data_IF_728996380891
#
_entry.id   IF_728996380891
#
_cell.length_a   1.000
_cell.length_b   1.000
_cell.length_c   1.000
_cell.angle_alpha   90.00
_cell.angle_beta   90.00
_cell.angle_gamma   90.00
#
_symmetry.space_group_name_H-M   'P 1'
#
loop_
_entity.id
_entity.type
_entity.pdbx_description
1 polymer ?
#
# COMPACT_ATOMS: atom_id res chain seq x y z
N UNK A 1 3.29 -13.96 -17.19
CA UNK A 1 2.40 -13.48 -17.20
C UNK A 1 2.09 -12.82 -16.97
N UNK A 2 2.24 -12.75 -17.21
CA UNK A 2 1.29 -12.48 -17.36
C UNK A 2 0.94 -11.37 -17.04
N UNK A 3 0.25 -11.80 -17.23
CA UNK A 3 -0.40 -10.95 -17.33
C UNK A 3 -0.51 -10.38 -16.98
N UNK A 4 -0.19 -10.00 -16.52
CA UNK A 4 -0.08 -9.70 -16.12
C UNK A 4 0.09 -8.33 -16.47
N UNK A 5 0.18 -8.56 -17.79
CA UNK A 5 -0.44 -7.70 -17.56
C UNK A 5 0.20 -6.99 -17.93
N UNK A 6 0.20 -7.60 -18.73
CA UNK A 6 0.10 -6.83 -19.42
C UNK A 6 -0.51 -6.41 -19.47
N UNK A 7 -0.12 -6.31 -19.54
CA UNK A 7 -0.73 -6.08 -19.36
C UNK A 7 -0.55 -4.75 -19.45
N UNK A 8 -0.47 -5.19 -19.64
CA UNK A 8 -0.12 -4.23 -19.86
C UNK A 8 -0.20 -3.31 -19.57
N UNK A 9 -0.13 -3.13 -20.04
CA UNK A 9 -0.22 -2.70 -20.29
C UNK A 9 -0.88 -2.40 -20.78
N UNK A 10 -1.03 -1.92 -21.28
CA UNK A 10 -1.18 -1.26 -20.90
C UNK A 10 -1.42 -0.65 -21.03
N UNK A 11 -2.12 -0.08 -20.87
CA UNK A 11 -2.15 0.61 -21.11
C UNK A 11 -2.32 1.41 -20.81
N UNK A 12 -2.38 1.37 -21.16
CA UNK A 12 -2.95 2.09 -21.34
C UNK A 12 -3.26 3.79 -21.27
N UNK A 13 -3.39 3.58 -21.04
CA UNK A 13 -4.00 4.35 -20.69
C UNK A 13 -4.13 5.46 -20.10
N UNK A 14 -4.63 5.73 -20.65
CA UNK A 14 -4.88 6.72 -20.39
C UNK A 14 -5.60 7.37 -19.57
N UNK A 15 -5.71 7.58 -19.38
CA UNK A 15 -5.60 7.92 -18.48
C UNK A 15 -5.45 7.44 -17.37
N UNK A 16 -4.84 6.73 -17.34
CA UNK A 16 -4.34 6.23 -16.57
C UNK A 16 -3.69 6.94 -15.64
N UNK A 17 -4.17 8.04 -15.55
CA UNK A 17 -3.39 8.99 -14.19
C UNK A 17 -3.86 8.36 -12.68
N UNK A 18 -4.84 7.78 -13.13
CA UNK A 18 -6.17 7.06 -12.06
C UNK A 18 -6.36 5.82 -11.92
N UNK A 19 -5.53 5.19 -13.07
CA UNK A 19 -5.06 3.97 -12.66
C UNK A 19 -3.89 3.06 -11.97
N UNK A 20 -4.42 3.01 -10.77
CA UNK A 20 -2.93 2.56 -9.88
C UNK A 20 -2.78 0.80 -9.97
N UNK A 21 -2.26 0.27 -9.98
CA UNK A 21 -2.10 -1.42 -9.39
C UNK A 21 -2.16 -1.24 -8.39
N UNK A 22 -2.57 -2.97 -8.23
CA UNK A 22 -2.35 -3.10 -6.70
C UNK A 22 -0.87 -2.88 -5.74
N UNK A 23 0.56 -3.27 -7.09
CA UNK A 23 1.31 -3.05 -6.23
C UNK A 23 1.45 -1.73 -5.90
N UNK A 24 1.29 -0.37 -7.02
CA UNK A 24 1.08 1.04 -6.56
C UNK A 24 0.45 1.19 -5.99
N UNK A 25 -0.84 0.80 -5.41
CA UNK A 25 -1.52 0.63 -3.96
C UNK A 25 -1.22 0.80 -2.56
N UNK A 26 -0.42 -0.91 -3.29
CA UNK A 26 0.34 -1.05 -1.58
C UNK A 26 1.58 -0.33 -1.32
N UNK A 27 2.17 0.34 -2.09
CA UNK A 27 3.42 0.84 -1.86
C UNK A 27 2.79 2.06 -1.49
N UNK A 28 1.95 3.13 -1.61
CA UNK A 28 1.35 3.60 -1.33
C UNK A 28 0.77 3.95 -0.07
N UNK A 29 0.30 2.63 0.48
CA UNK A 29 -0.16 2.77 2.00
C UNK A 29 1.35 2.17 2.60
N UNK A 30 1.83 1.46 2.17
CA UNK A 30 3.59 1.36 3.29
C UNK A 30 4.05 2.72 3.49
N UNK A 31 4.16 3.30 2.16
CA UNK A 31 5.04 4.17 2.29
C UNK A 31 4.13 5.63 3.21
N UNK A 32 3.21 5.44 3.09
CA UNK A 32 2.24 6.19 4.01
C UNK A 32 2.01 5.94 5.77
N UNK A 33 2.58 4.85 6.06
CA UNK A 33 2.36 4.27 7.09
C UNK A 33 3.66 4.21 8.19
N UNK A 34 4.72 5.36 7.48
CA UNK A 34 6.12 5.21 8.16
C UNK A 34 5.40 6.16 9.75
N UNK A 35 5.86 5.75 10.63
CA UNK A 35 5.86 5.88 12.03
C UNK A 35 4.50 5.76 12.70
N UNK A 36 3.65 4.90 12.05
CA UNK A 36 2.82 4.74 12.88
C UNK A 36 1.12 5.84 12.45
N UNK A 37 -0.08 5.06 11.55
CA UNK A 37 -1.05 6.41 11.05
C UNK A 37 -2.00 5.73 11.07
N UNK A 38 -3.35 6.26 11.51
CA UNK A 38 -4.43 5.78 11.49
C UNK A 38 -5.20 5.61 10.59
N UNK A 39 -5.84 4.40 10.35
CA UNK A 39 -6.64 4.36 9.41
C UNK A 39 -7.27 4.85 8.62
N UNK A 40 -8.07 6.10 9.15
CA UNK A 40 -8.32 7.18 8.31
C UNK A 40 -7.65 8.16 7.75
N UNK A 41 -6.14 7.93 7.93
CA UNK A 41 -5.44 9.08 7.78
C UNK A 41 -5.01 8.52 6.08
N UNK A 42 -4.37 7.09 6.45
CA UNK A 42 -5.03 6.10 5.16
C UNK A 42 -5.61 6.52 4.14
N UNK A 43 -6.60 6.04 4.24
CA UNK A 43 -8.10 6.23 3.18
C UNK A 43 -7.58 7.66 2.71
N UNK A 44 -7.46 8.04 3.51
CA UNK A 44 -7.27 10.42 2.42
C UNK A 44 -6.18 10.08 1.96
N UNK A 45 -5.02 9.46 2.58
CA UNK A 45 -3.66 9.82 2.08
C UNK A 45 -3.63 8.84 0.26
N UNK A 46 -4.03 7.65 0.73
CA UNK A 46 -4.08 6.90 -0.70
C UNK A 46 -5.35 7.10 -1.34
N UNK A 47 -6.13 7.93 -0.87
CA UNK A 47 -7.64 7.40 -2.04
C UNK A 47 -8.13 6.51 -2.17
N UNK A 48 -8.60 6.08 -1.00
CA UNK A 48 -9.36 4.29 -0.60
C UNK A 48 -10.80 4.65 -0.26
N UNK A 49 -11.05 3.96 -0.61
CA UNK A 49 -12.51 3.71 0.25
C UNK A 49 -12.33 2.96 1.52
N UNK A 50 -13.11 3.04 2.23
CA UNK A 50 -12.85 1.77 3.28
C UNK A 50 -13.18 0.51 3.40
N UNK A 51 -13.66 0.09 2.02
CA UNK A 51 -13.97 -1.18 1.61
C UNK A 51 -12.67 -1.86 0.94
N UNK A 52 -11.33 -0.62 0.28
CA UNK A 52 -10.71 -1.32 -0.28
C UNK A 52 -9.40 -1.06 0.91
N UNK A 53 -9.80 0.03 2.14
CA UNK A 53 -8.21 -0.13 2.79
C UNK A 53 -8.45 -1.55 3.50
N UNK A 54 -9.74 -1.82 4.37
CA UNK A 54 -9.81 -2.95 4.52
C UNK A 54 -9.29 -3.88 3.92
N UNK A 55 -9.68 -3.97 2.92
CA UNK A 55 -9.31 -5.20 1.99
C UNK A 55 -7.64 -5.69 1.99
N UNK A 56 -7.08 -4.29 1.49
CA UNK A 56 -5.45 -4.18 1.57
C UNK A 56 -4.87 -4.21 2.76
N UNK A 57 -5.17 -3.62 3.62
CA UNK A 57 -5.09 -3.83 5.13
C UNK A 57 -4.83 -5.16 5.40
N UNK A 58 -5.55 -5.66 5.75
CA UNK A 58 -6.03 -7.19 5.95
C UNK A 58 -4.65 -7.94 4.91
N UNK A 59 -4.56 -8.15 3.78
CA UNK A 59 -3.64 -8.16 3.08
C UNK A 59 -2.30 -8.54 3.47
N UNK A 60 -2.01 -6.67 3.68
CA UNK A 60 -0.53 -6.53 4.09
C UNK A 60 -0.02 -6.89 5.42
N UNK A 61 -1.48 -6.87 6.44
CA UNK A 61 -0.85 -8.03 8.04
C UNK A 61 -0.84 -8.84 8.05
N UNK A 62 -1.74 -9.63 6.92
CA UNK A 62 -1.42 -11.11 6.59
C UNK A 62 -0.34 -11.32 6.33
N UNK A 63 0.43 -10.85 5.89
CA UNK A 63 2.06 -10.90 5.05
C UNK A 63 3.33 -10.40 5.87
N UNK A 64 2.76 -9.79 6.79
CA UNK A 64 4.20 -9.16 7.42
C UNK A 64 4.34 -7.46 6.71
N UNK A 65 4.01 -6.88 5.89
CA UNK A 65 4.29 -5.55 5.47
C UNK A 65 3.76 -4.40 6.62
N UNK A 66 2.72 -4.72 7.29
CA UNK A 66 2.59 -3.82 8.25
C UNK A 66 2.04 -4.44 9.49
N UNK A 67 2.08 -3.73 10.66
CA UNK A 67 1.47 -4.05 11.88
C UNK A 67 1.20 -2.99 12.37
N UNK A 68 0.13 -3.51 13.43
CA UNK A 68 -0.38 -2.45 14.56
C UNK A 68 -0.04 -2.36 15.18
N UNK A 69 0.14 -1.00 15.33
CA UNK A 69 1.08 -0.17 16.65
C UNK A 69 -0.19 0.18 17.93
N UNK A 70 -0.34 -0.44 19.23
CA UNK A 70 -1.24 0.34 19.87
C UNK A 70 -0.63 1.18 21.11
N UNK A 71 -1.41 2.40 20.97
CA UNK A 71 -0.63 3.61 21.95
C UNK A 71 -1.61 3.12 23.06
N UNK A 72 -0.87 2.31 23.81
CA UNK A 72 -1.52 2.51 25.21
C UNK A 72 -3.10 2.29 25.63
N UNK A 73 -3.35 2.81 26.20
CA UNK A 73 -4.80 2.34 26.81
C UNK A 73 -6.07 3.88 25.71
N UNK A 74 -5.55 4.41 25.37
CA UNK A 74 -6.34 5.20 24.06
C UNK A 74 -6.42 4.62 22.75
N UNK A 75 -5.98 3.59 22.32
CA UNK A 75 -5.70 3.38 20.96
C UNK A 75 -7.13 2.54 20.98
N UNK A 76 -8.26 2.48 20.86
CA UNK A 76 -9.12 1.90 20.53
C UNK A 76 -9.05 1.34 18.73
N UNK A 77 -8.75 1.81 18.37
CA UNK A 77 -8.28 1.32 16.72
C UNK A 77 -6.63 2.10 17.21
N UNK A 78 -6.08 0.75 16.89
CA UNK A 78 -4.40 0.68 16.78
C UNK A 78 -3.81 1.49 15.44
N UNK A 79 -2.45 1.85 15.18
CA UNK A 79 -2.06 2.65 14.08
C UNK A 79 -1.34 1.54 13.28
N UNK A 80 -1.30 1.97 12.40
CA UNK A 80 -0.98 1.00 11.03
C UNK A 80 0.67 1.27 10.92
N UNK A 81 1.37 0.55 10.99
CA UNK A 81 2.72 1.19 11.15
C UNK A 81 3.74 -0.13 9.77
N UNK A 82 4.52 0.82 8.80
CA UNK A 82 5.51 -0.30 8.11
C UNK A 82 6.71 -0.81 8.56
N UNK A 83 6.33 -2.12 8.44
CA UNK A 83 7.40 -3.14 9.14
C UNK A 83 8.76 -3.41 8.62
N UNK A 84 9.59 -3.73 8.96
CA UNK A 84 10.97 -3.43 7.93
C UNK A 84 10.89 -4.43 7.02
N UNK A 85 10.10 -5.91 6.95
CA UNK A 85 9.58 -6.16 5.97
C UNK A 85 8.70 -5.37 5.01
N UNK A 86 8.50 -4.44 5.20
CA UNK A 86 7.68 -3.40 4.45
C UNK A 86 8.13 -2.53 3.42
N UNK A 87 9.49 -2.13 4.65
CA UNK A 87 9.75 -0.94 3.97
C UNK A 87 10.89 -1.86 3.39
N UNK A 88 11.37 -3.39 3.17
CA UNK A 88 12.20 -4.03 2.36
C UNK A 88 11.16 -3.61 0.71
N UNK A 89 9.97 -4.09 0.45
CA UNK A 89 8.98 -4.33 -0.06
C UNK A 89 9.46 -2.65 -0.90
N UNK A 90 9.27 -1.69 -0.16
CA UNK A 90 9.16 -0.69 -1.17
C UNK A 90 10.49 -0.14 -1.38
N UNK A 91 11.82 -0.53 -1.47
CA UNK A 91 12.83 -0.90 -1.86
C UNK A 91 12.83 -1.30 -3.33
N UNK A 92 12.07 -2.83 -3.01
CA UNK A 92 11.92 -3.32 -4.24
C UNK A 92 11.45 -2.75 -5.27
N UNK A 93 10.14 -2.18 -4.93
CA UNK A 93 8.85 -1.52 -5.48
C UNK A 93 9.57 -0.31 -6.50
N UNK A 94 10.73 0.59 -5.62
CA UNK A 94 11.28 1.62 -6.28
C UNK A 94 12.25 1.11 -7.48
N UNK A 95 12.83 0.13 -6.85
CA UNK A 95 14.01 -0.54 -7.82
C UNK A 95 13.50 -0.96 -9.08
N UNK A 96 12.22 -1.47 -8.95
CA UNK A 96 11.40 -2.13 -10.10
C UNK A 96 11.31 -0.99 -11.15
N UNK A 97 10.52 -0.43 -10.05
CA UNK A 97 9.79 1.57 -11.42
C UNK A 97 11.14 1.61 -11.80
N UNK A 98 11.83 1.72 -11.29
CA UNK A 98 13.35 2.46 -11.81
C UNK A 98 13.96 1.82 -13.28
N UNK A 99 13.91 0.61 -13.11
CA UNK A 99 13.94 -0.25 -14.34
C UNK A 99 13.31 -0.42 -15.27
N UNK A 100 12.07 0.07 -15.18
CA UNK A 100 10.76 -0.11 -15.96
C UNK A 100 10.53 1.68 -16.98
N UNK A 101 11.37 2.72 -16.58
CA UNK A 101 11.39 4.22 -16.90
C UNK A 101 12.25 4.12 -18.45
#
# INVERSE_FOLDING_TARGET
MATWGVVLVVSKNNDSNNHRGNLDIIADILDASHGGVKKTFLMYRCNLSFKQLKNYSHFLLTNGLLHVVSEAEEAVTGLFEVTIKGKQFLRAYRDLKTLME
#
